data_IF_333020384701
#
_entry.id   IF_333020384701
#
_cell.length_a   1.000
_cell.length_b   1.000
_cell.length_c   1.000
_cell.angle_alpha   90.00
_cell.angle_beta   90.00
_cell.angle_gamma   90.00
#
_symmetry.space_group_name_H-M   'P 1'
#
loop_
_entity.id
_entity.type
_entity.pdbx_description
1 polymer ?
#
# COMPACT_ATOMS: atom_id res chain seq x y z
N UNK A 1 -0.06 -24.31 -22.33
CA UNK A 1 -1.07 -23.95 -21.95
C UNK A 1 -1.67 -23.12 -23.49
N UNK A 2 -2.94 -23.02 -23.95
CA UNK A 2 -3.66 -22.10 -24.57
C UNK A 2 -3.56 -20.54 -24.08
N UNK A 3 -3.75 -19.75 -24.97
CA UNK A 3 -3.87 -18.13 -24.46
C UNK A 3 -4.90 -17.92 -23.16
N UNK A 4 -6.08 -18.79 -23.54
CA UNK A 4 -7.50 -19.10 -22.59
C UNK A 4 -6.93 -18.97 -21.53
N UNK A 5 -6.52 -20.30 -21.19
CA UNK A 5 -5.87 -21.18 -20.22
C UNK A 5 -4.90 -20.04 -18.80
N UNK A 6 -4.26 -19.60 -20.22
CA UNK A 6 -3.59 -18.67 -19.34
C UNK A 6 -3.81 -17.37 -18.85
N UNK A 7 -4.67 -16.87 -19.65
CA UNK A 7 -5.47 -15.47 -19.10
C UNK A 7 -6.68 -16.01 -17.69
N UNK A 8 -6.92 -17.38 -17.80
CA UNK A 8 -8.11 -18.04 -16.60
C UNK A 8 -6.87 -18.01 -15.45
N UNK A 9 -6.07 -18.97 -15.67
CA UNK A 9 -4.88 -19.19 -14.21
C UNK A 9 -4.38 -17.63 -13.85
N UNK A 10 -4.15 -16.66 -14.67
CA UNK A 10 -3.67 -15.55 -14.19
C UNK A 10 -5.27 -14.33 -13.08
N UNK A 11 -6.07 -14.64 -14.11
CA UNK A 11 -7.54 -13.91 -13.46
C UNK A 11 -8.18 -14.58 -12.02
N UNK A 12 -8.10 -15.99 -12.19
CA UNK A 12 -8.15 -16.52 -10.81
C UNK A 12 -7.35 -16.24 -9.71
N UNK A 13 -5.96 -16.57 -9.99
CA UNK A 13 -5.15 -15.83 -8.77
C UNK A 13 -4.81 -15.27 -8.71
N UNK A 14 -5.22 -13.90 -9.25
CA UNK A 14 -4.89 -12.13 -8.70
C UNK A 14 -6.10 -12.06 -8.09
N UNK A 15 -7.44 -12.75 -8.52
CA UNK A 15 -8.82 -12.13 -8.18
C UNK A 15 -8.64 -12.77 -6.84
N UNK A 16 -8.40 -14.13 -6.49
CA UNK A 16 -8.09 -14.32 -5.09
C UNK A 16 -7.00 -13.72 -4.27
N UNK A 17 -6.34 -13.60 -5.06
CA UNK A 17 -4.81 -12.48 -3.93
C UNK A 17 -5.66 -10.85 -3.74
N UNK A 18 -6.47 -10.31 -4.36
CA UNK A 18 -7.01 -9.04 -4.59
C UNK A 18 -8.39 -9.45 -2.94
N UNK A 19 -8.88 -10.69 -3.29
CA UNK A 19 -10.00 -11.25 -2.07
C UNK A 19 -9.36 -11.26 -0.82
N UNK A 20 -8.84 -12.24 -0.92
CA UNK A 20 -8.02 -12.59 0.99
C UNK A 20 -6.47 -12.36 0.73
N UNK A 21 -5.69 -12.49 0.35
CA UNK A 21 -4.22 -11.99 0.17
C UNK A 21 -3.47 -13.00 0.41
N UNK A 22 -2.45 -13.06 0.35
CA UNK A 22 -1.41 -14.21 1.12
C UNK A 22 -1.30 -13.94 2.84
N UNK A 23 -1.30 -14.49 3.83
CA UNK A 23 -1.33 -14.30 4.90
C UNK A 23 0.74 -14.82 5.15
N UNK A 24 1.19 -13.33 5.87
CA UNK A 24 2.39 -14.06 6.15
C UNK A 24 2.69 -14.09 7.32
N UNK A 25 3.98 -14.72 8.09
CA UNK A 25 4.13 -14.56 9.55
C UNK A 25 4.54 -13.71 10.39
N UNK A 26 4.22 -13.14 11.50
CA UNK A 26 5.39 -12.32 12.21
C UNK A 26 6.60 -12.86 12.19
N UNK A 27 7.60 -12.62 11.49
CA UNK A 27 8.89 -13.28 12.02
C UNK A 27 9.51 -12.66 13.10
N UNK A 28 9.53 -11.53 13.38
CA UNK A 28 10.48 -10.69 14.56
C UNK A 28 9.30 -9.94 15.39
N UNK A 29 9.52 -9.86 16.77
CA UNK A 29 8.71 -8.59 17.30
C UNK A 29 9.78 -7.47 18.10
N UNK A 30 9.40 -6.66 18.52
CA UNK A 30 9.90 -5.25 18.92
C UNK A 30 11.06 -5.48 20.06
N UNK A 31 10.79 -5.86 20.68
CA UNK A 31 11.56 -6.42 21.63
C UNK A 31 13.28 -6.85 21.68
N UNK A 32 13.01 -8.15 20.08
CA UNK A 32 14.04 -8.60 19.84
C UNK A 32 14.79 -7.46 18.86
N UNK A 33 14.98 -6.14 18.64
CA UNK A 33 15.61 -5.54 18.32
C UNK A 33 15.76 -4.09 19.63
N UNK A 34 15.33 -4.76 21.02
CA UNK A 34 15.57 -4.30 22.22
C UNK A 34 14.38 -2.85 22.44
N UNK A 35 13.39 -2.71 21.64
CA UNK A 35 12.38 -1.25 21.76
C UNK A 35 10.95 -2.27 23.12
N UNK A 36 10.86 -0.93 23.92
CA UNK A 36 9.66 -1.41 24.47
C UNK A 36 8.19 -1.64 23.58
N UNK A 37 7.31 -2.64 23.84
CA UNK A 37 6.03 -1.91 23.06
C UNK A 37 5.02 -3.06 23.89
N UNK A 38 3.72 -2.79 23.31
CA UNK A 38 2.85 -3.52 23.93
C UNK A 38 1.65 -4.07 22.73
N UNK A 39 1.35 -5.85 23.08
CA UNK A 39 0.59 -5.61 21.65
C UNK A 39 -1.07 -5.23 22.03
N UNK A 40 -1.82 -4.41 21.62
CA UNK A 40 -2.59 -3.76 21.19
C UNK A 40 -3.75 -4.10 20.35
N UNK A 41 -5.35 -4.22 20.57
CA UNK A 41 -6.36 -4.57 20.23
C UNK A 41 -7.37 -3.90 19.73
N UNK A 42 -8.04 -3.82 18.22
CA UNK A 42 -8.80 -2.90 17.90
C UNK A 42 -10.24 -3.52 17.22
N UNK A 43 -11.36 -3.49 18.13
CA UNK A 43 -12.35 -4.00 17.32
C UNK A 43 -12.77 -3.53 15.95
N UNK A 44 -13.18 -3.72 15.47
CA UNK A 44 -14.04 -3.22 13.74
C UNK A 44 -15.54 -3.13 14.16
N UNK A 45 -16.04 -2.74 13.55
CA UNK A 45 -17.77 -2.79 12.90
C UNK A 45 -18.43 -4.15 12.67
N UNK A 46 -17.64 -5.01 11.67
CA UNK A 46 -17.55 -5.96 10.99
C UNK A 46 -17.20 -7.44 12.02
N UNK A 47 -16.70 -6.89 13.55
CA UNK A 47 -16.57 -8.07 14.47
C UNK A 47 -15.33 -8.85 13.74
N UNK A 48 -14.39 -7.93 13.31
CA UNK A 48 -12.80 -8.30 13.28
C UNK A 48 -12.31 -7.69 14.04
N UNK A 49 -11.07 -8.26 14.41
CA UNK A 49 -10.44 -7.59 15.83
C UNK A 49 -8.97 -6.99 15.13
N UNK A 50 -8.69 -6.18 14.81
CA UNK A 50 -7.24 -5.64 14.35
C UNK A 50 -6.20 -5.72 15.64
N UNK A 51 -5.23 -5.69 14.96
CA UNK A 51 -4.06 -6.15 16.14
C UNK A 51 -2.86 -5.54 15.41
N UNK A 52 -2.23 -5.04 16.08
CA UNK A 52 -0.63 -3.63 16.59
C UNK A 52 -0.22 -3.93 17.43
N UNK A 53 1.12 -3.22 17.41
CA UNK A 53 2.09 -3.05 18.25
C UNK A 53 1.69 -1.49 18.79
N UNK A 54 1.92 -1.29 20.31
CA UNK A 54 1.98 0.14 20.41
C UNK A 54 3.93 0.69 21.06
N UNK A 55 4.30 0.95 20.19
CA UNK A 55 5.98 1.19 20.68
C UNK A 55 6.27 2.36 21.12
N UNK A 56 5.88 2.87 22.96
CA UNK A 56 6.05 4.43 23.26
C UNK A 56 7.37 4.62 23.11
N UNK A 57 6.99 6.06 22.67
CA UNK A 57 8.29 7.34 22.57
C UNK A 57 8.40 8.08 23.91
N UNK A 58 9.79 7.59 24.84
CA UNK A 58 10.04 8.23 26.28
C UNK A 58 9.59 9.70 25.59
N UNK A 59 8.92 10.29 26.60
CA UNK A 59 9.18 12.15 26.70
C UNK A 59 7.90 12.58 25.66
N UNK A 60 7.67 11.85 24.53
CA UNK A 60 6.77 12.36 22.84
C UNK A 60 5.00 12.62 23.66
N UNK A 61 4.51 13.71 23.04
CA UNK A 61 3.22 13.62 23.22
C UNK A 61 2.42 13.51 21.58
N UNK A 62 3.86 13.00 20.22
CA UNK A 62 3.53 12.94 19.17
C UNK A 62 3.18 11.23 18.79
N UNK A 63 2.26 10.72 17.90
CA UNK A 63 2.09 9.75 17.40
C UNK A 63 2.17 9.66 16.17
N UNK A 64 2.75 8.67 15.43
CA UNK A 64 2.57 7.87 14.76
C UNK A 64 1.84 6.48 14.33
N UNK A 65 0.65 6.47 12.95
CA UNK A 65 0.05 5.31 13.05
C UNK A 65 0.36 5.40 11.43
N UNK A 66 1.45 3.84 11.73
CA UNK A 66 2.10 3.27 10.65
C UNK A 66 1.20 2.31 10.21
N UNK A 67 0.33 2.14 9.02
CA UNK A 67 -0.22 0.86 8.83
C UNK A 67 0.67 0.42 7.59
N UNK A 68 0.11 -1.28 7.61
CA UNK A 68 1.00 -1.72 6.10
C UNK A 68 0.04 -2.35 5.36
N UNK A 69 0.99 -2.55 3.81
CA UNK A 69 0.33 -2.58 2.74
C UNK A 69 -0.85 -4.21 2.80
N UNK A 70 -1.12 -4.54 2.13
CA UNK A 70 -1.89 -5.38 1.74
C UNK A 70 -0.91 -6.86 1.70
N UNK A 71 -1.21 -8.15 1.91
CA UNK A 71 -0.42 -9.23 2.27
C UNK A 71 1.10 -8.99 3.46
N UNK A 72 1.36 -7.99 4.04
CA UNK A 72 2.08 -7.46 5.24
C UNK A 72 1.06 -7.53 6.29
N UNK A 73 1.85 -8.29 7.76
CA UNK A 73 1.43 -7.76 8.81
C UNK A 73 1.76 -6.54 9.27
N UNK A 74 2.35 -6.72 11.04
CA UNK A 74 2.42 -5.69 11.72
C UNK A 74 4.42 -5.46 11.59
N UNK A 75 4.60 -6.67 11.63
CA UNK A 75 6.22 -6.96 11.22
C UNK A 75 6.98 -6.99 9.69
N UNK A 76 5.68 -6.08 9.00
CA UNK A 76 5.90 -6.10 7.34
C UNK A 76 5.72 -7.51 6.65
N UNK A 77 6.44 -7.74 5.29
CA UNK A 77 6.27 -8.93 4.52
C UNK A 77 7.26 -9.85 4.23
N UNK A 78 7.65 -10.67 4.18
CA UNK A 78 8.68 -11.74 4.43
C UNK A 78 9.06 -11.92 2.81
N UNK A 79 9.15 -11.27 2.00
CA UNK A 79 9.60 -11.32 0.71
C UNK A 79 11.25 -12.07 0.49
N UNK A 80 11.75 -12.09 1.78
CA UNK A 80 12.88 -13.29 1.37
C UNK A 80 12.71 -14.39 1.40
N UNK A 81 11.75 -15.07 2.01
CA UNK A 81 11.22 -16.28 1.89
C UNK A 81 10.54 -16.76 0.80
N UNK A 82 11.16 -17.91 0.04
CA UNK A 82 10.71 -18.54 -1.18
C UNK A 82 9.21 -18.78 -1.31
N UNK A 83 8.17 -18.84 -0.10
CA UNK A 83 7.08 -18.62 -0.59
C UNK A 83 6.48 -17.50 -0.49
N UNK A 84 7.05 -16.50 -0.45
CA UNK A 84 6.21 -15.04 -0.43
C UNK A 84 7.56 -14.13 -1.28
N UNK A 85 8.06 -15.21 -2.10
CA UNK A 85 9.31 -13.95 -3.25
C UNK A 85 8.26 -13.56 -4.30
N UNK A 86 7.34 -13.40 -4.50
CA UNK A 86 6.30 -13.16 -5.18
C UNK A 86 5.48 -11.97 -5.26
N UNK A 87 4.63 -11.41 -4.24
CA UNK A 87 3.55 -10.59 -4.55
C UNK A 87 3.20 -9.49 -2.95
N UNK A 88 3.09 -9.09 -2.69
CA UNK A 88 2.35 -8.31 -2.06
C UNK A 88 1.71 -6.50 -2.86
N UNK A 89 0.83 -6.47 -2.54
CA UNK A 89 -0.12 -5.60 -3.34
C UNK A 89 -0.22 -4.12 -2.03
N UNK A 90 -0.06 -2.79 -2.79
CA UNK A 90 -0.03 -2.07 -1.96
C UNK A 90 -1.77 -1.16 -1.93
N UNK A 91 -2.23 -1.15 -1.03
CA UNK A 91 -3.44 -0.82 -0.80
C UNK A 91 -3.44 -0.12 0.73
N UNK A 92 -2.83 -0.44 1.34
CA UNK A 92 -2.62 0.53 3.09
C UNK A 92 -2.80 1.96 2.43
N UNK A 93 -2.29 2.82 1.67
CA UNK A 93 -2.40 4.12 1.60
C UNK A 93 -3.52 4.48 0.93
N UNK A 94 -4.28 3.52 -0.09
CA UNK A 94 -5.55 3.91 -0.27
C UNK A 94 -6.74 3.39 0.72
N UNK A 95 -6.72 2.17 1.94
CA UNK A 95 -7.39 2.85 2.84
C UNK A 95 -7.09 3.96 3.64
N UNK A 96 -6.18 4.57 3.91
CA UNK A 96 -6.11 5.60 4.41
C UNK A 96 -6.75 7.25 4.04
N UNK A 97 -6.46 6.91 2.57
CA UNK A 97 -7.69 8.32 1.21
C UNK A 97 -8.62 7.98 1.83
N UNK A 98 -9.07 6.30 1.75
CA UNK A 98 -10.85 6.14 1.46
C UNK A 98 -11.39 6.61 2.98
N UNK A 99 -10.45 6.46 3.98
CA UNK A 99 -10.75 6.97 5.97
C UNK A 99 -10.65 8.30 6.16
N UNK A 100 -10.27 8.57 5.25
CA UNK A 100 -9.56 10.46 5.13
C UNK A 100 -10.63 10.95 4.59
N UNK A 101 -11.32 10.33 3.17
CA UNK A 101 -12.56 10.73 2.37
C UNK A 101 -13.87 10.85 3.37
N UNK A 102 -14.04 9.65 3.70
CA UNK A 102 -15.50 9.19 4.68
C UNK A 102 -15.52 9.68 6.07
N UNK A 103 -14.40 9.70 6.65
CA UNK A 103 -14.27 10.40 8.37
C UNK A 103 -13.27 11.32 8.48
N UNK A 104 -13.16 12.11 7.82
CA UNK A 104 -12.39 13.21 7.89
C UNK A 104 -12.18 13.81 9.47
N UNK A 105 -13.25 13.59 10.34
CA UNK A 105 -13.08 14.09 11.49
C UNK A 105 -12.54 13.57 12.42
N UNK A 106 -11.60 12.33 12.40
CA UNK A 106 -10.79 11.79 12.71
C UNK A 106 -9.39 12.21 12.61
N UNK A 107 -9.29 12.88 11.47
CA UNK A 107 -7.58 13.15 10.32
C UNK A 107 -7.54 14.68 10.78
N UNK A 108 -8.68 15.00 11.22
CA UNK A 108 -8.08 16.80 11.66
C UNK A 108 -7.00 17.12 12.53
N UNK A 109 -6.61 15.90 13.55
CA UNK A 109 -5.23 16.27 14.15
C UNK A 109 -3.98 15.82 13.41
N UNK A 110 -3.93 15.25 12.56
CA UNK A 110 -3.09 15.41 11.80
C UNK A 110 -2.62 16.27 11.17
N UNK A 111 -1.33 15.66 11.46
CA UNK A 111 -0.26 17.12 10.64
C UNK A 111 1.08 16.89 9.63
N UNK A 112 1.02 15.61 9.27
CA UNK A 112 2.01 15.53 8.15
C UNK A 112 1.08 14.44 7.79
N UNK A 113 1.41 13.47 6.46
CA UNK A 113 1.25 12.14 6.09
C UNK A 113 2.49 11.47 5.34
N UNK A 114 2.65 10.70 5.32
CA UNK A 114 3.97 9.56 4.32
C UNK A 114 3.24 9.10 3.51
N UNK A 115 3.28 8.82 2.29
CA UNK A 115 1.94 8.20 1.12
C UNK A 115 3.62 7.31 0.26
N UNK A 116 3.90 5.82 0.93
CA UNK A 116 5.11 5.03 0.49
C UNK A 116 4.17 3.80 -0.46
N UNK A 117 4.73 4.24 -1.69
CA UNK A 117 4.41 3.07 -3.26
C UNK A 117 2.60 3.68 -3.20
N UNK A 118 1.87 4.63 -3.33
CA UNK A 118 0.38 4.60 -3.14
C UNK A 118 0.29 4.25 -4.86
N UNK A 119 -0.69 3.24 -5.11
CA UNK A 119 -1.39 2.57 -6.30
C UNK A 119 -2.79 2.56 -6.54
N UNK A 120 -3.40 2.59 -7.77
CA UNK A 120 -4.18 2.10 -8.55
C UNK A 120 -4.53 0.29 -8.86
N UNK A 121 -5.46 -0.32 -8.80
CA UNK A 121 -6.07 -1.35 -8.88
C UNK A 121 -5.08 -1.81 -10.03
N UNK A 122 -5.92 -0.46 -10.80
CA UNK A 122 -6.04 -1.22 -12.69
C UNK A 122 -4.63 -1.21 -12.78
N UNK A 123 -3.44 0.11 -12.32
CA UNK A 123 -1.96 -0.46 -12.52
C UNK A 123 -1.57 -2.03 -12.42
N UNK A 124 -1.68 -1.99 -11.42
CA UNK A 124 -1.51 -3.32 -10.93
C UNK A 124 -1.59 -4.06 -11.64
N UNK A 125 -3.33 -4.99 -11.81
CA UNK A 125 -3.88 -5.29 -13.15
C UNK A 125 -3.10 -5.53 -14.03
N UNK A 126 -3.32 -4.52 -15.13
CA UNK A 126 -2.67 -3.94 -16.26
C UNK A 126 -0.67 -4.46 -16.57
N UNK A 127 -0.21 -4.16 -15.85
CA UNK A 127 1.36 -4.41 -15.52
C UNK A 127 1.73 -5.86 -15.22
N UNK A 128 0.62 -6.92 -14.41
CA UNK A 128 0.43 -8.03 -14.22
C UNK A 128 0.19 -8.68 -15.44
N UNK A 129 -0.52 -8.49 -16.47
CA UNK A 129 -0.99 -9.60 -17.75
C UNK A 129 -0.22 -9.20 -18.64
N UNK A 130 0.62 -7.64 -18.55
CA UNK A 130 2.21 -7.21 -19.33
C UNK A 130 3.12 -8.15 -19.58
N UNK A 131 3.28 -8.22 -17.85
CA UNK A 131 4.78 -8.65 -17.45
C UNK A 131 5.18 -10.42 -18.34
N UNK A 132 4.07 -11.45 -17.95
CA UNK A 132 3.90 -12.49 -18.63
C UNK A 132 3.33 -13.01 -20.31
N UNK A 133 3.07 -11.50 -21.25
CA UNK A 133 2.99 -11.43 -22.35
C UNK A 133 1.34 -11.66 -22.63
N UNK A 134 0.23 -11.61 -22.05
CA UNK A 134 -0.95 -11.73 -21.85
C UNK A 134 -1.65 -10.45 -22.16
N UNK A 135 -2.50 -10.75 -23.38
CA UNK A 135 -4.05 -9.87 -24.19
C UNK A 135 -4.15 -8.55 -22.86
N UNK A 136 -3.87 -7.76 -22.87
CA UNK A 136 -3.99 -6.67 -21.98
C UNK A 136 -5.57 -6.65 -21.46
N UNK A 137 -6.18 -6.30 -22.42
CA UNK A 137 -7.40 -5.78 -22.47
C UNK A 137 -8.16 -6.67 -22.53
N UNK A 138 -8.49 -8.32 -22.56
CA UNK A 138 -9.12 -9.26 -22.33
C UNK A 138 -8.50 -9.74 -21.16
N UNK A 139 -7.38 -9.77 -20.73
CA UNK A 139 -7.11 -10.40 -19.51
C UNK A 139 -7.79 -9.20 -18.13
N UNK A 140 -7.13 -8.07 -18.63
CA UNK A 140 -8.08 -6.79 -17.49
C UNK A 140 -9.40 -6.86 -17.50
N UNK A 141 -10.61 -6.81 -18.78
CA UNK A 141 -11.56 -7.48 -18.61
C UNK A 141 -12.06 -8.96 -17.85
N UNK A 142 -11.42 -9.23 -18.34
CA UNK A 142 -11.75 -10.89 -17.50
C UNK A 142 -11.79 -10.83 -15.50
N UNK A 143 -10.39 -10.07 -15.26
CA UNK A 143 -10.45 -9.68 -14.26
C UNK A 143 -11.17 -8.81 -13.35
N UNK A 144 -11.69 -8.01 -13.94
CA UNK A 144 -12.90 -7.23 -13.67
C UNK A 144 -14.12 -7.30 -13.30
N UNK A 145 -14.65 -8.60 -14.20
CA UNK A 145 -15.67 -9.14 -13.84
C UNK A 145 -15.43 -10.36 -12.92
N UNK A 146 -14.71 -11.23 -12.37
CA UNK A 146 -14.27 -11.89 -11.81
C UNK A 146 -14.28 -11.17 -10.24
N UNK A 147 -13.29 -9.90 -10.31
CA UNK A 147 -12.82 -9.71 -8.84
C UNK A 147 -14.47 -8.67 -8.32
N UNK A 148 -15.45 -8.34 -9.17
CA UNK A 148 -16.61 -8.06 -8.80
C UNK A 148 -17.71 -9.17 -8.32
N UNK A 149 -17.44 -10.19 -8.92
CA UNK A 149 -18.25 -11.52 -8.95
C UNK A 149 -17.36 -12.18 -7.13
N UNK A 150 -16.52 -11.64 -6.60
CA UNK A 150 -15.56 -12.38 -5.28
C UNK A 150 -16.24 -11.11 -4.39
N UNK A 151 -16.07 -9.57 -4.48
CA UNK A 151 -16.09 -8.87 -4.06
C UNK A 151 -17.10 -7.75 -3.97
N UNK A 152 -17.93 -7.90 -4.86
CA UNK A 152 -18.53 -7.04 -5.18
C UNK A 152 -18.06 -5.60 -5.99
N UNK A 153 -17.22 -5.30 -5.99
CA UNK A 153 -16.23 -3.97 -6.25
C UNK A 153 -15.98 -4.04 -7.13
N UNK A 154 -15.58 -3.04 -8.64
CA UNK A 154 -15.26 -3.06 -9.62
C UNK A 154 -14.00 -2.34 -9.74
N UNK A 155 -12.56 -3.02 -10.27
CA UNK A 155 -11.41 -2.01 -10.64
C UNK A 155 -11.44 -0.38 -10.63
N UNK A 156 -12.42 0.41 -11.50
CA UNK A 156 -12.23 1.45 -11.14
C UNK A 156 -13.10 2.12 -9.50
N UNK A 157 -13.47 0.94 -8.75
CA UNK A 157 -13.66 1.78 -7.34
C UNK A 157 -11.99 1.02 -6.16
N UNK A 158 -10.95 0.41 -7.35
CA UNK A 158 -10.06 0.26 -6.40
C UNK A 158 -8.95 0.97 -6.80
N UNK A 159 -8.84 2.28 -6.66
CA UNK A 159 -8.06 3.27 -6.73
C UNK A 159 -8.24 4.45 -6.08
N UNK A 160 -7.53 5.27 -5.23
CA UNK A 160 -7.36 6.23 -4.30
C UNK A 160 -7.42 7.63 -5.27
N UNK A 161 -7.31 7.32 -6.54
CA UNK A 161 -7.52 9.22 -7.15
C UNK A 161 -8.15 9.63 -7.53
N UNK A 162 -9.80 9.77 -7.54
CA UNK A 162 -10.94 10.36 -7.39
C UNK A 162 -11.31 11.20 -5.76
N UNK A 163 -10.34 10.11 -4.82
CA UNK A 163 -10.61 10.83 -3.51
C UNK A 163 -9.31 11.44 -2.92
N UNK A 164 -7.95 11.47 -3.69
CA UNK A 164 -6.83 11.76 -3.84
C UNK A 164 -6.86 13.30 -3.10
N UNK A 165 -7.91 14.04 -3.92
CA UNK A 165 -8.23 15.60 -3.61
C UNK A 165 -8.36 15.90 -2.08
N UNK A 166 -8.99 15.01 -1.38
CA UNK A 166 -9.06 14.89 -0.32
C UNK A 166 -8.43 15.15 1.05
N UNK A 167 -6.85 14.43 0.84
CA UNK A 167 -5.60 14.47 0.81
C UNK A 167 -5.54 15.83 1.10
N UNK A 168 -5.42 16.77 1.91
CA UNK A 168 -5.34 17.79 2.60
C UNK A 168 -3.90 18.26 3.43
N UNK A 169 -3.61 17.36 3.98
CA UNK A 169 -2.55 17.44 4.93
C UNK A 169 -0.67 17.45 4.11
N UNK A 170 -0.15 18.23 4.67
CA UNK A 170 0.91 18.10 4.38
C UNK A 170 1.63 16.60 4.17
N UNK A 171 1.95 16.43 2.90
CA UNK A 171 2.01 14.59 2.22
C UNK A 171 3.45 15.10 1.67
N UNK A 172 4.18 14.04 1.64
CA UNK A 172 5.55 13.71 1.32
C UNK A 172 4.89 11.68 0.20
N UNK A 173 5.36 11.97 -0.63
CA UNK A 173 4.73 10.26 -1.67
C UNK A 173 6.47 9.84 -2.09
N UNK A 174 6.61 8.67 -1.56
CA UNK A 174 7.72 7.78 -1.83
C UNK A 174 7.50 6.94 -2.91
N UNK A 175 8.02 7.09 -4.33
CA UNK A 175 7.77 5.91 -5.22
C UNK A 175 9.00 5.33 -5.86
N UNK A 176 9.06 4.14 -6.25
CA UNK A 176 10.30 3.47 -6.89
C UNK A 176 10.21 3.70 -8.19
N UNK A 177 10.76 4.44 -9.04
CA UNK A 177 11.23 5.17 -9.80
C UNK A 177 10.98 4.47 -11.28
N UNK A 178 11.42 2.96 -10.98
CA UNK A 178 11.65 2.02 -12.67
C UNK A 178 10.76 0.74 -11.81
N UNK A 179 9.90 0.90 -11.19
CA UNK A 179 8.94 -0.25 -10.56
C UNK A 179 8.05 -1.07 -11.77
N UNK A 180 8.58 -2.41 -11.66
CA UNK A 180 8.48 -3.18 -12.46
C UNK A 180 7.00 -3.99 -12.80
N UNK A 181 6.69 -4.15 -11.22
CA UNK A 181 4.97 -4.30 -11.07
C UNK A 181 4.43 -3.38 -11.34
N UNK A 182 4.24 -1.98 -11.39
CA UNK A 182 3.47 -0.88 -12.15
C UNK A 182 3.64 0.13 -12.95
N UNK A 183 2.80 0.73 -13.85
CA UNK A 183 3.14 1.86 -14.91
C UNK A 183 3.72 3.01 -13.79
N UNK A 184 4.39 3.90 -13.15
CA UNK A 184 4.59 4.86 -12.15
C UNK A 184 3.86 6.19 -12.35
N UNK A 185 3.41 6.10 -14.05
CA UNK A 185 2.74 7.10 -14.12
C UNK A 185 1.56 7.28 -13.53
N UNK A 186 0.93 6.42 -12.99
CA UNK A 186 -0.32 5.87 -11.98
C UNK A 186 -0.24 6.47 -10.73
N UNK A 187 1.33 6.33 -10.11
CA UNK A 187 1.27 7.19 -9.07
C UNK A 187 2.08 9.00 -9.18
N UNK A 188 2.31 8.97 -10.24
CA UNK A 188 2.48 10.28 -10.56
C UNK A 188 0.32 10.79 -10.60
N UNK A 189 0.30 10.42 -11.07
CA UNK A 189 -1.20 10.83 -11.32
C UNK A 189 -1.90 11.41 -10.15
N UNK A 190 -1.90 10.10 -8.90
CA UNK A 190 -2.10 9.88 -7.82
C UNK A 190 -1.12 11.21 -6.71
N UNK A 191 -0.31 11.61 -6.79
CA UNK A 191 0.48 12.28 -6.47
C UNK A 191 -0.17 13.64 -6.78
N UNK A 192 -0.49 14.24 -8.20
CA UNK A 192 -0.86 15.13 -8.66
C UNK A 192 -2.12 15.62 -8.29
N UNK A 193 -2.60 14.64 -8.45
CA UNK A 193 -4.54 14.64 -7.86
C UNK A 193 -4.35 15.18 -5.60
N UNK A 194 -3.28 15.14 -5.60
CA UNK A 194 -3.24 15.27 -3.83
C UNK A 194 -3.85 16.32 -3.77
N UNK A 195 -4.69 16.88 -3.11
CA UNK A 195 -5.27 18.35 -2.48
C UNK A 195 -4.25 18.94 -1.68
N UNK A 196 -3.66 18.77 -1.23
CA UNK A 196 -2.08 18.92 -0.48
C UNK A 196 -1.57 19.94 -0.99
N UNK A 197 -1.38 21.16 -0.44
CA UNK A 197 -1.01 22.25 -0.90
C UNK A 197 0.70 22.15 -0.56
N UNK A 198 0.91 21.67 0.39
CA UNK A 198 2.55 21.00 0.56
C UNK A 198 2.99 19.66 0.38
N UNK A 199 3.25 19.32 -0.60
CA UNK A 199 3.55 17.83 -1.07
C UNK A 199 4.61 17.71 -2.10
N UNK A 200 5.36 16.82 -1.45
CA UNK A 200 6.90 16.93 -2.12
C UNK A 200 6.80 14.94 -2.68
N UNK A 201 7.17 14.47 -3.93
CA UNK A 201 7.38 13.94 -4.36
C UNK A 201 9.23 13.07 -4.47
N UNK A 202 9.40 11.70 -3.71
CA UNK A 202 10.41 11.40 -3.80
C UNK A 202 10.65 9.81 -4.45
N UNK A 203 11.55 9.80 -5.33
CA UNK A 203 11.80 8.67 -6.47
C UNK A 203 13.04 8.47 -6.08
N UNK A 204 12.56 7.11 -5.73
CA UNK A 204 13.65 5.88 -5.12
C UNK A 204 14.26 5.51 -6.72
N UNK A 205 15.33 5.94 -7.00
CA UNK A 205 16.50 5.25 -8.25
C UNK A 205 17.08 4.07 -8.27
N UNK A 206 17.55 3.53 -7.15
CA UNK A 206 18.40 2.77 -6.70
C UNK A 206 18.31 1.34 -6.91
N UNK A 207 16.97 1.03 -7.66
CA UNK A 207 15.81 -0.33 -7.44
C UNK A 207 14.71 -0.48 -8.83
N UNK A 208 14.49 -1.38 -9.06
CA UNK A 208 13.18 -1.68 -9.60
C UNK A 208 12.37 -2.42 -9.07
N UNK A 209 12.32 -2.58 -7.88
CA UNK A 209 11.59 -3.61 -6.91
C UNK A 209 10.87 -2.56 -6.35
N UNK A 210 9.45 -2.74 -6.31
CA UNK A 210 8.49 -2.46 -5.20
C UNK A 210 8.75 -2.14 -4.20
N UNK A 211 9.13 -3.62 -3.32
CA UNK A 211 9.62 -3.97 -2.18
C UNK A 211 10.45 -3.21 -1.40
N UNK A 212 11.88 -2.72 -2.56
CA UNK A 212 12.71 -2.02 -1.82
C UNK A 212 12.46 -0.78 -0.95
N UNK A 213 11.56 -0.13 -1.75
CA UNK A 213 10.32 1.16 -1.83
C UNK A 213 10.25 0.94 -0.29
N UNK A 214 9.66 -0.40 0.36
CA UNK A 214 8.81 -0.26 1.40
C UNK A 214 10.10 0.15 2.52
N UNK A 215 10.98 -0.80 2.26
CA UNK A 215 12.10 0.13 3.41
C UNK A 215 13.22 0.94 2.89
N UNK A 216 13.13 1.92 2.30
CA UNK A 216 13.41 2.68 2.30
C UNK A 216 13.85 3.51 3.01
N UNK A 217 13.14 4.82 3.93
CA UNK A 217 12.93 5.33 5.14
C UNK A 217 13.62 4.47 6.05
N UNK A 218 13.88 3.31 6.10
CA UNK A 218 14.43 2.28 7.23
C UNK A 218 15.89 2.33 7.00
N UNK A 219 15.99 2.70 5.56
CA UNK A 219 17.35 2.66 5.27
C UNK A 219 18.23 3.97 5.40
N UNK A 220 17.51 5.30 4.79
CA UNK A 220 17.92 6.52 4.40
C UNK A 220 16.48 7.27 5.06
N UNK A 221 16.72 7.60 6.09
CA UNK A 221 15.62 8.57 6.99
C UNK A 221 15.28 9.61 6.70
N UNK A 222 16.41 10.05 5.90
CA UNK A 222 17.10 11.75 6.55
C UNK A 222 15.96 12.61 5.96
N UNK A 223 14.82 12.04 4.55
CA UNK A 223 14.04 12.74 3.88
C UNK A 223 12.86 12.55 4.61
N UNK A 224 12.28 11.45 5.54
CA UNK A 224 11.26 11.57 6.49
C UNK A 224 11.48 12.24 7.22
N UNK A 225 12.56 12.40 7.96
CA UNK A 225 12.73 12.80 9.17
C UNK A 225 13.11 14.44 8.69
N UNK A 226 13.50 15.17 7.95
CA UNK A 226 13.03 16.36 7.47
C UNK A 226 11.48 17.00 7.25
N UNK A 227 11.03 15.99 6.38
CA UNK A 227 9.41 16.07 6.77
C UNK A 227 8.58 16.45 7.61
N UNK A 228 9.21 15.45 8.51
CA UNK A 228 8.30 15.62 10.12
C UNK A 228 8.82 16.51 10.77
N UNK A 229 9.92 17.16 10.63
CA UNK A 229 10.47 18.23 11.83
C UNK A 229 9.87 19.57 10.94
N UNK A 230 9.64 19.86 9.72
CA UNK A 230 9.06 20.95 9.38
C UNK A 230 7.62 20.85 9.89
N UNK A 231 6.80 19.90 9.72
CA UNK A 231 5.43 19.97 10.01
C UNK A 231 5.09 19.37 11.40
N UNK A 232 5.82 19.08 12.06
CA UNK A 232 5.21 18.00 13.65
C UNK A 232 6.12 18.61 14.52
#
# INVERSE_FOLDING_TARGET
MSSTEAINNFVEGYAQLFKTGQRSPILRRPDEYGMEYEDILFPSLDGTVMQGWFIPALNSQKLIIANHPMTCNRYEFPGHLEEYGGFAAAWAENATIHAMTHFPEYFKAMKAMILLQAVSGHAFVEQGAINPGLDKETTVAAFDKRIHELTGFWLAELTPLPLAKNVTVPTLFAQVRRDTLIDTSDSQQIFDALGSKEKKMVWIEDTDRRFDGYNYFAKEPVEMLNWFKLYI
#
